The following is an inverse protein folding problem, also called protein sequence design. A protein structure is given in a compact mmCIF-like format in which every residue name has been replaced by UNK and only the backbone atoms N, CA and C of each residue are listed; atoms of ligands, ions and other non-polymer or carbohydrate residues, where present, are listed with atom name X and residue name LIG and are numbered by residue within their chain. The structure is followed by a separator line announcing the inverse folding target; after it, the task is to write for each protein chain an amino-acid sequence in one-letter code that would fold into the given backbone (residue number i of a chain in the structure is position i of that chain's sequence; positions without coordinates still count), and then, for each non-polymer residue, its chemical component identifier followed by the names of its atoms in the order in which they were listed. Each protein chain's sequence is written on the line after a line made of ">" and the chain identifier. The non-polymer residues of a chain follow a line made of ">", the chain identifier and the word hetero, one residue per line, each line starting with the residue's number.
data_IF_770276547957
#
_entry.id   IF_770276547957
#
_cell.length_a   1.000
_cell.length_b   1.000
_cell.length_c   1.000
_cell.angle_alpha   90.00
_cell.angle_beta   90.00
_cell.angle_gamma   90.00
#
_symmetry.space_group_name_H-M   'P 1'
#
loop_
_entity.id
_entity.type
_entity.pdbx_description
1 polymer ?
#
# COMPACT_ATOMS: atom_id res chain seq x y z
N UNK A 1 -9.26 -21.65 11.90
CA UNK A 1 -9.55 -19.80 11.99
C UNK A 1 -8.34 -20.00 10.96
N UNK A 2 -9.71 -18.79 9.29
CA UNK A 2 -8.47 -18.34 8.79
C UNK A 2 -7.96 -16.86 9.01
N UNK A 3 -6.64 -16.53 9.08
CA UNK A 3 -6.05 -15.62 9.63
C UNK A 3 -6.65 -14.20 8.73
N UNK A 4 -7.62 -13.72 9.19
CA UNK A 4 -8.06 -12.13 8.74
C UNK A 4 -7.19 -11.62 8.23
N UNK A 5 -7.00 -10.95 6.74
CA UNK A 5 -5.87 -10.18 6.76
C UNK A 5 -4.95 -10.45 5.84
N UNK A 6 -4.48 -11.81 5.82
CA UNK A 6 -4.08 -12.82 4.91
C UNK A 6 -4.27 -13.06 3.63
N UNK A 7 -3.41 -12.58 2.45
CA UNK A 7 -3.62 -12.82 0.98
C UNK A 7 -2.88 -14.06 0.86
N UNK A 8 -3.67 -14.30 0.34
CA UNK A 8 -3.65 -16.23 -0.37
C UNK A 8 -2.55 -15.85 -2.17
N UNK A 9 -1.41 -15.78 -1.82
CA UNK A 9 -0.65 -15.59 -3.35
C UNK A 9 -0.86 -16.58 -4.30
N UNK A 10 -1.45 -17.87 -3.93
CA UNK A 10 -1.45 -18.41 -5.03
C UNK A 10 -3.48 -18.32 -5.38
N UNK A 11 -3.84 -18.20 -4.81
CA UNK A 11 -5.60 -17.76 -5.39
C UNK A 11 -6.42 -16.46 -5.32
N UNK A 12 -5.02 -15.52 -5.04
CA UNK A 12 -5.55 -13.99 -4.65
C UNK A 12 -6.73 -13.77 -3.54
N UNK A 13 -7.04 -14.81 -2.87
CA UNK A 13 -7.73 -14.59 -1.75
C UNK A 13 -7.63 -13.68 -1.08
N UNK A 14 -8.28 -12.66 -0.80
CA UNK A 14 -7.76 -11.98 0.50
C UNK A 14 -7.45 -10.52 -0.14
N UNK A 15 -6.97 -10.35 -1.47
CA UNK A 15 -6.87 -8.82 -2.58
C UNK A 15 -7.83 -8.17 -1.56
N UNK A 16 -7.48 -6.89 -1.52
CA UNK A 16 -8.24 -6.12 -1.34
C UNK A 16 -8.18 -4.91 -2.52
N UNK A 17 -9.33 -4.58 -3.31
CA UNK A 17 -9.63 -3.40 -4.12
C UNK A 17 -8.58 -1.93 -3.88
N UNK A 18 -8.18 -1.50 -4.74
CA UNK A 18 -7.78 -0.21 -5.17
C UNK A 18 -8.53 1.03 -4.49
N UNK A 19 -8.01 1.45 -3.45
CA UNK A 19 -8.72 3.13 -2.52
C UNK A 19 -8.32 4.08 -3.06
N UNK A 20 -8.99 4.80 -3.70
CA UNK A 20 -8.88 6.12 -3.68
C UNK A 20 -10.05 7.07 -3.29
N UNK A 21 -9.67 7.95 -2.23
CA UNK A 21 -10.66 8.80 -1.62
C UNK A 21 -9.60 10.01 -1.07
N UNK A 22 -9.55 11.45 -1.52
CA UNK A 22 -8.60 12.23 -1.41
C UNK A 22 -8.96 12.42 0.80
N UNK A 23 -7.71 12.30 1.28
CA UNK A 23 -6.33 12.35 0.90
C UNK A 23 -6.11 11.72 0.77
N UNK A 24 -6.15 10.20 0.02
CA UNK A 24 -5.55 8.91 0.48
C UNK A 24 -5.89 8.43 -0.76
N UNK A 25 -4.49 7.61 -1.43
CA UNK A 25 -4.54 6.33 -2.63
C UNK A 25 -4.12 5.46 -2.34
N UNK A 26 -4.75 4.51 -1.93
CA UNK A 26 -3.96 3.47 -1.33
C UNK A 26 -4.17 2.15 -3.00
N UNK A 27 -3.21 1.42 -3.72
CA UNK A 27 -3.31 0.52 -4.03
C UNK A 27 -2.46 -0.47 -3.65
N UNK A 28 -2.88 -1.85 -4.29
CA UNK A 28 -2.83 -3.23 -3.67
C UNK A 28 -1.33 -3.80 -4.64
N UNK A 29 -0.52 -4.48 -4.44
CA UNK A 29 0.42 -4.93 -5.86
C UNK A 29 0.61 -6.33 -5.03
N UNK A 30 0.44 -7.06 -5.80
CA UNK A 30 1.20 -8.98 -5.64
C UNK A 30 1.98 -8.67 -7.18
N UNK A 31 2.90 -8.89 -7.21
CA UNK A 31 3.80 -9.08 -8.00
C UNK A 31 4.75 -11.13 -7.82
N UNK A 32 3.80 -11.60 -8.89
CA UNK A 32 4.70 -13.37 -8.84
C UNK A 32 5.95 -13.29 -8.29
N UNK A 33 5.87 -13.53 -7.60
CA UNK A 33 7.87 -14.01 -6.76
C UNK A 33 8.28 -13.02 -5.84
N UNK A 34 7.22 -11.45 -5.47
CA UNK A 34 7.59 -10.76 -4.70
C UNK A 34 7.10 -10.75 -3.51
N UNK A 35 6.75 -10.65 -2.12
CA UNK A 35 6.24 -9.86 -1.09
C UNK A 35 5.26 -8.96 -1.25
N UNK A 36 3.51 -9.01 -0.74
CA UNK A 36 2.68 -8.49 -1.11
C UNK A 36 3.36 -6.74 -0.73
N UNK A 37 2.46 -5.76 -1.27
CA UNK A 37 2.44 -4.49 -0.78
C UNK A 37 1.61 -3.87 -1.14
N UNK A 38 0.85 -2.99 0.17
CA UNK A 38 0.38 -1.72 0.18
C UNK A 38 1.18 -0.25 -0.40
N UNK A 39 0.96 -0.30 -1.32
CA UNK A 39 1.67 1.53 -1.99
C UNK A 39 0.29 2.45 -0.99
N UNK A 40 0.63 3.30 -0.30
CA UNK A 40 -0.02 4.24 -0.26
C UNK A 40 0.63 6.10 -0.25
N UNK A 41 -0.49 6.78 -1.12
CA UNK A 41 -0.52 8.26 -1.57
C UNK A 41 -1.26 8.87 -1.06
N UNK A 42 -0.60 9.67 0.13
CA UNK A 42 -1.28 10.85 0.94
C UNK A 42 -1.28 12.10 0.45
N UNK A 43 -1.49 12.95 -0.49
CA UNK A 43 -1.98 14.13 -0.58
C UNK A 43 -2.01 15.09 0.21
N UNK A 44 -0.96 15.92 0.81
CA UNK A 44 -0.74 16.85 1.48
C UNK A 44 -0.95 18.34 1.04
N UNK A 45 -1.24 19.36 1.68
CA UNK A 45 -0.85 20.92 0.86
C UNK A 45 0.79 20.84 0.71
N UNK A 46 1.63 20.39 1.31
CA UNK A 46 3.12 20.46 0.53
C UNK A 46 2.99 19.65 -0.23
N UNK A 47 2.58 18.56 -0.82
CA UNK A 47 2.44 17.91 -1.78
C UNK A 47 2.43 16.24 -1.29
N UNK A 48 2.87 15.42 -2.18
CA UNK A 48 2.69 13.63 -1.83
C UNK A 48 3.34 13.19 -0.80
N UNK A 49 3.16 12.57 -0.15
CA UNK A 49 3.67 11.29 0.90
C UNK A 49 3.69 9.85 0.15
N UNK A 50 4.37 9.47 -0.18
CA UNK A 50 4.14 8.23 -0.53
C UNK A 50 5.08 7.05 0.54
N UNK A 51 3.81 6.37 0.38
CA UNK A 51 4.55 4.90 1.66
C UNK A 51 4.27 3.77 1.01
N UNK A 52 5.30 2.60 1.47
CA UNK A 52 5.24 1.24 1.33
C UNK A 52 5.01 0.43 2.18
N UNK A 53 3.98 -0.36 1.99
CA UNK A 53 4.08 -1.17 3.40
C UNK A 53 4.31 -2.69 3.38
N UNK A 54 4.66 -3.76 3.79
CA UNK A 54 4.63 -4.97 3.93
C UNK A 54 2.93 -5.19 4.34
N UNK A 55 2.26 -6.00 3.36
CA UNK A 55 0.99 -6.20 3.36
C UNK A 55 1.09 -7.38 4.72
N UNK A 56 1.73 -8.42 4.93
CA UNK A 56 1.97 -9.19 5.46
C UNK A 56 1.91 -8.89 6.63
N UNK A 57 3.52 -8.69 7.01
CA UNK A 57 4.22 -7.95 8.23
C UNK A 57 3.60 -6.74 8.65
N UNK A 58 3.48 -5.67 8.31
CA UNK A 58 2.60 -4.42 8.20
C UNK A 58 3.82 -3.59 8.69
N UNK A 59 5.17 -4.09 8.21
CA UNK A 59 6.45 -3.18 8.48
C UNK A 59 6.31 -2.33 7.39
N UNK A 60 6.64 -1.04 7.54
CA UNK A 60 7.23 0.50 6.43
C UNK A 60 8.53 -0.18 5.43
N UNK A 61 8.52 -0.19 4.43
CA UNK A 61 9.31 -0.69 3.63
C UNK A 61 10.25 -0.09 3.11
N UNK A 62 9.34 1.61 2.61
CA UNK A 62 9.52 2.83 2.38
C UNK A 62 8.77 4.13 2.53
N UNK A 63 9.10 5.41 2.80
CA UNK A 63 8.66 6.59 3.05
C UNK A 63 9.57 7.60 2.54
N UNK A 64 8.61 7.83 1.25
CA UNK A 64 9.34 8.97 0.44
C UNK A 64 8.52 10.35 0.61
N UNK A 65 8.97 11.38 0.26
CA UNK A 65 8.05 12.65 0.45
C UNK A 65 8.15 13.64 -0.79
N UNK A 66 7.18 14.38 -1.39
CA UNK A 66 7.74 15.17 -2.17
C UNK A 66 7.30 16.68 -1.39
N UNK A 67 8.38 17.27 -2.12
CA UNK A 67 8.25 18.76 -1.38
C UNK A 67 7.80 19.48 -2.46
N UNK A 68 7.09 20.46 -2.36
CA UNK A 68 6.53 21.49 -3.59
C UNK A 68 7.33 22.52 -3.11
N UNK A 69 8.40 23.25 -3.30
CA UNK A 69 8.85 24.62 -3.04
C UNK A 69 7.96 25.63 -3.92
N UNK A 70 7.10 26.09 -2.76
CA UNK A 70 6.62 27.19 -3.63
C UNK A 70 7.70 28.74 -3.53
#
# INVERSE_FOLDING_TARGET
>A
MERQGCIDLRTGKGEQIDFSNPPFHISFTHNKGSYVKWYVCRVTIYGPEYFVIDAETKELINHGKTLNLQ
#
